data_IF_727816199368
#
_entry.id   IF_727816199368
#
_cell.length_a   1.000
_cell.length_b   1.000
_cell.length_c   1.000
_cell.angle_alpha   90.00
_cell.angle_beta   90.00
_cell.angle_gamma   90.00
#
_symmetry.space_group_name_H-M   'P 1'
#
loop_
_entity.id
_entity.type
_entity.pdbx_description
1 polymer ?
#
# COMPACT_ATOMS: atom_id res chain seq x y z
N UNK A 1 -20.62 5.36 1.62
CA UNK A 1 -19.33 5.27 2.00
C UNK A 1 -18.15 6.25 1.90
N UNK A 2 -17.75 6.97 2.92
CA UNK A 2 -16.66 8.10 2.85
C UNK A 2 -14.90 7.55 3.42
N UNK A 3 -14.49 8.26 3.30
CA UNK A 3 -13.06 8.33 3.71
C UNK A 3 -12.82 7.10 5.23
N UNK A 4 -13.87 8.27 5.66
CA UNK A 4 -13.68 8.02 7.87
C UNK A 4 -14.39 5.92 8.04
N UNK A 5 -15.21 5.75 6.32
CA UNK A 5 -15.89 4.24 6.56
C UNK A 5 -15.21 3.27 5.81
N UNK A 6 -13.35 3.24 5.59
CA UNK A 6 -12.80 2.51 4.90
C UNK A 6 -12.21 2.11 6.08
N UNK A 7 -12.17 0.84 6.10
CA UNK A 7 -11.18 0.00 7.59
C UNK A 7 -10.07 -0.98 6.83
N UNK A 8 -10.36 -1.11 5.90
CA UNK A 8 -8.96 -1.87 5.01
C UNK A 8 -8.86 -1.62 3.42
N UNK A 9 -8.17 -2.06 2.53
CA UNK A 9 -8.11 -1.90 1.50
C UNK A 9 -8.93 -1.87 0.63
N UNK A 10 -9.83 -3.09 0.65
CA UNK A 10 -10.91 -3.67 0.30
C UNK A 10 -11.76 -2.19 -0.09
N UNK A 11 -12.12 -1.89 0.90
CA UNK A 11 -12.95 -0.54 0.84
C UNK A 11 -12.56 0.51 0.52
N UNK A 12 -10.93 1.16 0.61
CA UNK A 12 -10.77 1.99 -0.14
C UNK A 12 -10.71 2.05 -1.47
N UNK A 13 -10.58 0.69 -2.12
CA UNK A 13 -10.83 0.20 -3.92
C UNK A 13 -12.30 0.07 -4.11
N UNK A 14 -13.20 -0.23 -3.18
CA UNK A 14 -14.44 0.33 -3.50
C UNK A 14 -14.87 1.56 -3.53
N UNK A 15 -14.51 2.30 -2.94
CA UNK A 15 -14.93 3.43 -2.61
C UNK A 15 -14.40 4.07 -4.00
N UNK A 16 -12.93 4.52 -4.34
CA UNK A 16 -11.98 4.73 -5.71
C UNK A 16 -12.96 3.80 -6.65
N UNK A 17 -13.46 3.08 -6.65
CA UNK A 17 -14.64 2.46 -7.94
C UNK A 17 -15.23 3.40 -7.78
N UNK A 18 -16.33 3.74 -6.83
CA UNK A 18 -17.55 5.10 -7.45
C UNK A 18 -16.98 6.27 -7.62
N UNK A 19 -15.83 6.57 -7.65
CA UNK A 19 -15.48 7.81 -7.10
C UNK A 19 -14.66 8.07 -8.40
N UNK A 20 -13.88 7.31 -9.12
CA UNK A 20 -13.04 8.15 -9.89
C UNK A 20 -13.78 7.05 -11.84
N UNK A 21 -13.54 8.12 -12.66
CA UNK A 21 -14.34 7.52 -13.66
C UNK A 21 -14.00 6.11 -14.04
N UNK A 22 -14.58 5.32 -14.85
CA UNK A 22 -14.37 4.05 -14.86
C UNK A 22 -13.06 3.84 -15.82
N UNK A 23 -12.85 4.64 -17.04
CA UNK A 23 -11.75 4.15 -17.42
C UNK A 23 -10.72 4.19 -16.46
N UNK A 24 -10.21 5.51 -16.08
CA UNK A 24 -9.08 5.33 -14.57
C UNK A 24 -9.28 4.39 -14.20
N UNK A 25 -10.29 4.44 -13.43
CA UNK A 25 -10.10 3.15 -11.94
C UNK A 25 -9.87 1.90 -13.05
N UNK A 26 -10.30 1.02 -14.17
CA UNK A 26 -9.80 0.18 -14.96
C UNK A 26 -8.43 -0.27 -14.74
N UNK A 27 -7.84 1.01 -15.58
CA UNK A 27 -6.54 1.32 -15.57
C UNK A 27 -5.81 0.74 -14.59
N UNK A 28 -5.91 1.73 -12.83
CA UNK A 28 -5.18 1.06 -12.24
C UNK A 28 -5.50 0.18 -11.62
N UNK A 29 -6.81 -0.59 -11.71
CA UNK A 29 -7.04 -1.83 -10.51
C UNK A 29 -6.41 -3.12 -11.44
N UNK A 30 -6.11 -2.68 -13.08
CA UNK A 30 -5.98 -4.32 -13.23
C UNK A 30 -4.49 -4.13 -13.66
N UNK A 31 -4.18 -5.68 -13.98
CA UNK A 31 -2.84 -6.00 -14.30
C UNK A 31 -2.48 -7.21 -15.07
N UNK A 32 -1.62 -7.74 -15.32
CA UNK A 32 -0.97 -8.23 -16.68
C UNK A 32 -1.97 -9.36 -17.03
N UNK A 33 -1.90 -9.76 -18.19
CA UNK A 33 -2.64 -11.08 -18.77
C UNK A 33 -3.70 -11.82 -17.65
N UNK A 34 -3.68 -12.97 -17.07
CA UNK A 34 -4.65 -13.93 -16.01
C UNK A 34 -4.14 -13.26 -14.42
N UNK A 35 -3.51 -11.83 -14.36
CA UNK A 35 -3.31 -11.12 -13.37
C UNK A 35 -2.73 -12.35 -11.71
N UNK A 36 -1.82 -13.48 -12.38
CA UNK A 36 -1.69 -13.65 -11.17
C UNK A 36 -0.68 -13.50 -10.33
N UNK A 37 0.04 -12.91 -10.79
CA UNK A 37 1.01 -11.50 -9.75
C UNK A 37 0.40 -10.56 -8.72
N UNK A 38 -0.88 -10.12 -9.23
CA UNK A 38 -1.53 -9.26 -8.41
C UNK A 38 -2.64 -10.18 -7.78
N UNK A 39 -3.10 -10.78 -7.95
CA UNK A 39 -3.77 -11.96 -6.60
C UNK A 39 -3.06 -12.42 -5.53
N UNK A 40 -1.53 -12.90 -6.16
CA UNK A 40 -0.57 -13.35 -5.25
C UNK A 40 0.21 -12.13 -3.99
N UNK A 41 -0.17 -10.84 -4.72
CA UNK A 41 0.19 -9.58 -4.10
C UNK A 41 -0.99 -9.44 -2.34
N UNK A 42 -1.79 -9.91 -2.81
CA UNK A 42 -2.44 -10.07 -1.55
C UNK A 42 -2.65 -11.21 -0.88
N UNK A 43 -2.62 -12.18 -1.94
CA UNK A 43 -2.88 -13.74 -1.14
C UNK A 43 -1.50 -14.47 -0.38
N UNK A 44 -0.24 -14.00 -0.67
CA UNK A 44 0.77 -14.14 0.65
C UNK A 44 1.02 -13.62 1.49
N UNK A 45 -0.19 -12.35 1.85
CA UNK A 45 -0.26 -12.26 3.39
C UNK A 45 -1.27 -13.08 4.60
N UNK A 46 -1.78 -13.86 3.24
CA UNK A 46 -2.63 -14.73 4.54
C UNK A 46 -1.74 -16.13 4.96
N UNK A 47 -0.31 -16.58 4.56
CA UNK A 47 1.15 -17.42 4.52
C UNK A 47 1.63 -17.14 5.60
N UNK A 48 1.48 -15.69 6.62
CA UNK A 48 2.39 -14.86 7.20
C UNK A 48 1.89 -14.69 8.76
N UNK A 49 1.81 -15.43 9.03
CA UNK A 49 1.56 -14.96 11.14
C UNK A 49 2.40 -14.69 11.40
N UNK A 50 1.57 -13.03 12.43
CA UNK A 50 2.62 -12.18 13.15
C UNK A 50 2.25 -12.95 14.83
N UNK A 51 3.50 -13.63 15.25
CA UNK A 51 3.44 -14.32 16.67
C UNK A 51 4.32 -13.66 17.66
N UNK A 52 3.35 -12.93 18.23
CA UNK A 52 3.51 -11.68 19.58
C UNK A 52 3.71 -12.14 20.51
N UNK A 53 5.36 -11.92 21.01
CA UNK A 53 6.04 -12.14 22.32
C UNK A 53 5.76 -11.25 23.16
N UNK A 54 4.57 -11.89 24.35
CA UNK A 54 3.56 -11.34 25.42
C UNK A 54 4.66 -11.28 26.84
N UNK A 55 4.15 -10.04 27.15
CA UNK A 55 4.49 -10.15 28.99
C UNK A 55 6.62 -9.32 28.68
N UNK A 56 6.70 -8.96 27.64
CA UNK A 56 7.69 -8.54 27.43
C UNK A 56 8.43 -6.96 27.54
N UNK A 57 7.24 -6.75 28.69
CA UNK A 57 7.67 -5.17 29.01
C UNK A 57 8.15 -4.14 27.94
N UNK A 58 7.49 -4.27 26.68
CA UNK A 58 7.76 -3.02 26.08
C UNK A 58 7.11 -1.61 26.14
N UNK A 59 8.18 -0.51 26.63
CA UNK A 59 7.78 0.45 26.81
C UNK A 59 7.61 1.48 25.80
N UNK A 60 9.03 1.57 24.85
CA UNK A 60 9.52 1.84 23.08
C UNK A 60 9.22 0.95 22.60
N UNK A 61 8.56 1.31 21.15
CA UNK A 61 8.45 0.47 19.97
C UNK A 61 9.68 1.24 18.65
N UNK A 62 10.51 0.90 18.75
CA UNK A 62 11.57 1.12 17.50
C UNK A 62 11.36 0.31 16.27
N UNK A 63 11.04 0.56 15.45
CA UNK A 63 10.47 0.12 13.59
C UNK A 63 12.00 0.65 12.65
N UNK A 64 12.56 1.27 13.26
CA UNK A 64 13.30 1.66 12.35
C UNK A 64 14.08 0.37 11.85
N UNK A 65 14.74 1.14 10.85
CA UNK A 65 15.93 0.15 9.53
C UNK A 65 17.04 0.88 8.56
N UNK A 66 17.83 0.08 8.35
CA UNK A 66 18.34 0.89 7.74
C UNK A 66 18.91 -0.01 6.04
N UNK A 67 17.95 0.93 4.92
CA UNK A 67 18.15 0.28 3.61
C UNK A 67 19.04 0.98 2.79
N UNK A 68 20.20 0.20 1.96
CA UNK A 68 21.42 1.09 0.98
C UNK A 68 21.84 2.44 1.53
N UNK A 69 21.92 2.05 3.30
CA UNK A 69 22.63 2.99 3.85
C UNK A 69 21.77 4.39 3.96
N UNK A 70 20.39 4.11 3.81
CA UNK A 70 19.28 5.46 4.57
C UNK A 70 18.46 4.67 5.68
N UNK A 71 18.23 5.33 6.73
CA UNK A 71 17.36 5.02 7.64
C UNK A 71 16.19 5.33 7.01
N UNK A 72 15.15 4.22 7.17
CA UNK A 72 13.73 4.14 7.41
C UNK A 72 13.12 4.31 9.19
N UNK A 73 11.69 4.57 9.03
CA UNK A 73 11.58 4.76 10.75
C UNK A 73 10.60 3.57 10.68
N UNK A 74 10.14 2.88 9.43
CA UNK A 74 9.20 1.61 9.36
C UNK A 74 9.96 1.19 8.73
N UNK A 75 9.70 -0.49 8.63
CA UNK A 75 10.84 -1.32 7.89
C UNK A 75 9.82 -1.69 6.69
N UNK A 76 8.70 -0.39 5.91
CA UNK A 76 8.02 -0.93 4.66
C UNK A 76 8.74 0.42 4.18
N UNK A 77 8.32 0.66 2.25
CA UNK A 77 8.23 1.41 1.86
C UNK A 77 7.05 1.35 0.92
N UNK A 78 6.64 2.57 -0.04
CA UNK A 78 5.43 1.90 -0.69
C UNK A 78 6.59 1.78 -2.08
N UNK A 79 6.24 0.99 -2.85
CA UNK A 79 6.54 1.08 -4.95
C UNK A 79 6.20 2.29 -5.19
N UNK A 80 6.92 3.07 -6.38
CA UNK A 80 6.44 4.18 -6.88
C UNK A 80 5.21 3.35 -7.83
N UNK A 81 4.10 4.71 -7.88
CA UNK A 81 2.90 3.96 -9.07
C UNK A 81 3.04 5.28 -9.86
N UNK A 82 2.70 4.98 -11.00
CA UNK A 82 2.40 6.10 -12.26
C UNK A 82 1.08 6.65 -12.05
N UNK A 83 0.85 7.36 -12.77
CA UNK A 83 -0.37 8.26 -12.73
C UNK A 83 -1.55 8.82 -11.34
N UNK A 84 -0.86 9.12 -10.29
CA UNK A 84 -1.33 9.86 -9.16
C UNK A 84 -1.84 11.28 -9.43
N UNK A 85 -1.35 11.89 -10.35
CA UNK A 85 -1.68 13.56 -10.30
C UNK A 85 -2.93 13.38 -10.98
N UNK A 86 -3.51 12.63 -12.27
CA UNK A 86 -4.81 12.76 -12.41
C UNK A 86 -6.07 12.63 -11.17
N UNK A 87 -5.68 12.13 -10.13
CA UNK A 87 -6.40 11.81 -8.98
C UNK A 87 -6.14 12.15 -7.67
N UNK A 88 -5.35 13.21 -7.54
CA UNK A 88 -4.64 13.91 -6.11
C UNK A 88 -3.91 15.15 -6.43
N UNK A 89 -3.60 15.87 -5.48
CA UNK A 89 -2.66 16.90 -5.87
C UNK A 89 -1.89 17.13 -5.03
N UNK A 90 -2.03 15.56 -3.70
CA UNK A 90 -1.57 15.57 -3.23
C UNK A 90 -0.25 14.34 -3.51
N UNK A 91 1.13 14.58 -3.91
CA UNK A 91 1.82 13.66 -4.25
C UNK A 91 2.84 12.93 -3.01
N UNK A 92 2.60 11.84 -3.38
CA UNK A 92 3.77 10.97 -3.13
C UNK A 92 5.25 11.31 -4.37
N UNK A 93 5.90 12.29 -3.98
CA UNK A 93 6.98 12.20 -5.13
C UNK A 93 7.47 11.11 -5.32
N UNK A 94 7.32 10.08 -6.58
CA UNK A 94 7.93 9.29 -7.20
C UNK A 94 9.54 10.35 -7.11
N UNK A 95 10.46 9.94 -6.46
CA UNK A 95 11.60 10.48 -6.41
C UNK A 95 12.35 9.99 -7.25
N UNK A 96 11.86 10.35 -8.72
CA UNK A 96 12.64 10.56 -10.37
C UNK A 96 14.04 10.81 -9.05
N UNK A 97 15.23 9.93 -9.40
CA UNK A 97 16.62 10.07 -8.85
C UNK A 97 17.46 10.18 -10.39
N UNK A 98 17.42 11.62 -10.86
CA UNK A 98 18.56 12.36 -11.56
C UNK A 98 19.68 11.73 -11.03
#
# INVERSE_FOLDING_TARGET
MNLKDCHNFKDFRKLAKKKLPSPIFHYIDGAADDEITYARNTSSFDDVDLVPNVLRGVENVDLSTTIFGKKLDLPFYLSPTALQRPVSYTHLRAHETT
#
